data_IF_568755512602
#
_entry.id   IF_568755512602
#
_cell.length_a   1.000
_cell.length_b   1.000
_cell.length_c   1.000
_cell.angle_alpha   90.00
_cell.angle_beta   90.00
_cell.angle_gamma   90.00
#
_symmetry.space_group_name_H-M   'P 1'
#
loop_
_entity.id
_entity.type
_entity.pdbx_description
1 polymer ?
#
# COMPACT_ATOMS: atom_id res chain seq x y z
N UNK A 1 3.29 -1.64 33.61
CA UNK A 1 2.29 -0.95 32.83
C UNK A 1 1.99 -1.85 31.89
N UNK A 2 0.56 -2.50 31.70
CA UNK A 2 0.07 -3.38 31.42
C UNK A 2 -0.29 -3.39 29.79
N UNK A 3 0.30 -4.28 29.12
CA UNK A 3 0.74 -4.16 27.51
C UNK A 3 -1.14 -4.69 27.38
N UNK A 4 -1.58 -4.24 26.72
CA UNK A 4 -3.52 -4.63 26.32
C UNK A 4 -2.89 -5.46 25.10
N UNK A 5 -3.23 -6.91 24.91
CA UNK A 5 -3.51 -7.62 23.77
C UNK A 5 -3.97 -7.45 22.72
N UNK A 6 -3.56 -7.71 21.44
CA UNK A 6 -3.76 -7.26 20.28
C UNK A 6 -5.71 -7.21 19.87
N UNK A 7 -6.13 -8.18 20.75
CA UNK A 7 -7.47 -8.76 20.75
C UNK A 7 -8.20 -7.80 21.63
N UNK A 8 -7.90 -7.15 22.35
CA UNK A 8 -8.34 -5.95 23.51
C UNK A 8 -8.30 -4.66 23.04
N UNK A 9 -6.86 -4.25 22.31
CA UNK A 9 -7.02 -2.92 21.23
C UNK A 9 -8.03 -2.94 20.15
N UNK A 10 -8.23 -4.32 19.54
CA UNK A 10 -9.03 -4.64 18.51
C UNK A 10 -10.31 -3.77 18.87
N UNK A 11 -10.79 -4.75 20.12
CA UNK A 11 -12.17 -4.46 20.93
C UNK A 11 -12.75 -3.30 20.94
N UNK A 12 -11.30 -2.47 21.92
CA UNK A 12 -11.57 -1.44 22.20
C UNK A 12 -11.88 -0.62 20.77
N UNK A 13 -10.92 -0.48 20.25
CA UNK A 13 -11.35 0.44 19.06
C UNK A 13 -12.57 0.51 18.21
N UNK A 14 -13.06 -1.06 18.20
CA UNK A 14 -14.84 -1.57 17.57
C UNK A 14 -15.70 -0.67 18.73
N UNK A 15 -15.62 -0.53 19.90
CA UNK A 15 -16.08 0.08 20.85
C UNK A 15 -16.55 1.41 20.67
N UNK A 16 -15.21 2.22 20.45
CA UNK A 16 -14.86 3.51 20.52
C UNK A 16 -15.53 4.45 18.88
N UNK A 17 -15.76 3.10 17.75
CA UNK A 17 -16.25 3.76 16.25
C UNK A 17 -17.68 4.34 16.87
N UNK A 18 -17.90 5.36 16.65
CA UNK A 18 -18.95 6.34 16.37
C UNK A 18 -19.59 5.75 15.40
N UNK A 19 -21.02 5.74 16.28
CA UNK A 19 -21.91 5.15 15.42
C UNK A 19 -21.82 5.56 14.19
N UNK A 20 -22.36 4.74 13.26
CA UNK A 20 -22.02 5.49 11.67
C UNK A 20 -22.93 6.39 11.65
N UNK A 21 -22.69 7.58 10.64
CA UNK A 21 -24.19 8.25 10.24
C UNK A 21 -25.04 7.68 9.80
N UNK A 22 -26.52 7.93 9.67
CA UNK A 22 -27.63 7.55 9.62
C UNK A 22 -27.63 7.79 7.55
N UNK A 23 -28.01 6.56 7.03
CA UNK A 23 -27.53 6.43 5.72
C UNK A 23 -29.33 6.50 5.17
N UNK A 24 -30.31 7.15 3.96
CA UNK A 24 -31.07 6.47 4.01
C UNK A 24 -31.12 5.65 2.24
N UNK A 25 -30.14 6.13 1.83
CA UNK A 25 -30.29 5.30 0.24
C UNK A 25 -29.99 4.42 -0.17
N UNK A 26 -30.39 3.53 -1.29
CA UNK A 26 -29.21 2.61 -1.68
C UNK A 26 -27.76 3.03 -2.21
N UNK A 27 -28.05 4.50 -2.87
CA UNK A 27 -26.88 5.23 -3.85
C UNK A 27 -25.86 5.46 -2.39
N UNK A 28 -26.35 6.07 -1.32
CA UNK A 28 -25.07 6.19 -0.30
C UNK A 28 -24.88 5.24 0.29
N UNK A 29 -25.53 4.16 0.93
CA UNK A 29 -25.26 3.00 1.41
C UNK A 29 -23.67 2.12 0.36
N UNK A 30 -24.23 2.10 -0.63
CA UNK A 30 -22.66 1.91 -1.91
C UNK A 30 -21.64 2.39 -1.27
N UNK A 31 -22.05 3.97 -1.78
CA UNK A 31 -20.85 4.76 -1.77
C UNK A 31 -19.97 4.46 -0.18
N UNK A 32 -20.89 4.95 0.84
CA UNK A 32 -20.27 4.70 1.89
C UNK A 32 -19.43 2.95 2.41
N UNK A 33 -20.25 1.94 2.27
CA UNK A 33 -19.79 0.81 1.75
C UNK A 33 -18.27 0.49 1.00
N UNK A 34 -18.63 0.67 -0.20
CA UNK A 34 -17.25 1.17 -1.14
C UNK A 34 -15.65 2.01 -0.10
N UNK A 35 -16.66 3.37 0.23
CA UNK A 35 -14.94 3.66 0.75
C UNK A 35 -14.48 2.80 2.15
N UNK A 36 -15.30 2.91 3.04
CA UNK A 36 -14.58 1.59 3.91
C UNK A 36 -14.21 0.69 3.53
N UNK A 37 -14.36 -0.60 2.45
CA UNK A 37 -13.83 -1.06 1.83
C UNK A 37 -12.49 -0.97 0.93
N UNK A 38 -12.67 0.34 0.14
CA UNK A 38 -11.15 0.70 -0.15
C UNK A 38 -9.80 1.18 0.56
N UNK A 39 -10.36 1.83 2.12
CA UNK A 39 -10.08 2.06 3.08
C UNK A 39 -9.02 0.80 3.98
N UNK A 40 -10.03 -0.41 3.54
CA UNK A 40 -9.25 -1.80 4.25
C UNK A 40 -8.20 -2.47 3.52
N UNK A 41 -8.16 -1.98 2.08
CA UNK A 41 -6.69 -2.25 1.21
C UNK A 41 -5.51 -0.91 1.59
N UNK A 42 -5.78 0.22 1.96
CA UNK A 42 -5.20 1.21 1.95
C UNK A 42 -4.66 1.35 3.75
N UNK A 43 -5.51 0.66 4.17
CA UNK A 43 -4.86 0.28 5.95
C UNK A 43 -3.80 -0.50 5.54
N UNK A 44 -3.94 -1.62 4.95
CA UNK A 44 -3.41 -2.96 4.52
C UNK A 44 -1.95 -2.94 4.10
N UNK A 45 -2.28 -2.06 2.97
CA UNK A 45 -0.84 -1.60 2.11
C UNK A 45 0.41 -0.51 3.49
N UNK A 46 -0.35 0.34 4.24
CA UNK A 46 -0.04 1.13 5.47
C UNK A 46 0.66 0.35 6.43
N UNK A 47 0.44 -0.74 6.52
CA UNK A 47 1.00 -1.63 7.60
C UNK A 47 2.19 -2.05 7.16
N UNK A 48 1.97 -2.66 5.94
CA UNK A 48 3.01 -3.48 4.97
C UNK A 48 4.51 -2.90 5.10
N UNK A 49 3.73 -1.31 4.84
CA UNK A 49 5.21 -0.32 4.95
C UNK A 49 5.77 -0.09 5.98
N UNK A 50 5.28 0.10 7.40
CA UNK A 50 5.65 -0.09 8.80
C UNK A 50 6.35 -1.54 8.70
N UNK A 51 5.88 -2.63 8.21
CA UNK A 51 6.78 -3.44 8.83
C UNK A 51 7.56 -3.97 7.84
N UNK A 52 7.65 -2.96 6.79
CA UNK A 52 9.30 -3.15 5.67
C UNK A 52 10.44 -2.03 6.66
N UNK A 53 9.90 -0.47 7.04
CA UNK A 53 10.74 0.48 7.65
C UNK A 53 11.23 -0.57 9.10
N UNK A 54 10.24 -1.01 10.27
CA UNK A 54 10.44 -1.81 11.45
C UNK A 54 11.80 -2.73 10.66
N UNK A 55 11.89 -3.52 9.72
CA UNK A 55 12.76 -4.41 9.72
C UNK A 55 14.01 -4.01 9.14
N UNK A 56 14.19 -2.83 8.61
CA UNK A 56 15.15 -1.43 8.53
C UNK A 56 15.86 -1.63 9.33
N UNK A 57 14.95 -0.67 10.69
CA UNK A 57 15.29 -0.15 11.52
C UNK A 57 15.83 -0.45 13.08
N UNK A 58 15.27 -1.83 13.16
CA UNK A 58 14.84 -2.09 14.19
C UNK A 58 16.86 -3.45 14.44
N UNK A 59 17.20 -2.98 15.63
CA UNK A 59 18.31 -4.38 15.99
C UNK A 59 17.96 -5.79 15.21
N UNK A 60 18.93 -6.50 15.18
CA UNK A 60 18.74 -7.57 14.61
C UNK A 60 18.04 -8.31 15.44
N UNK A 61 16.61 -9.34 15.54
CA UNK A 61 15.87 -10.45 15.80
C UNK A 61 14.79 -8.92 17.06
N UNK A 62 14.94 -8.24 17.06
CA UNK A 62 13.77 -7.23 17.38
C UNK A 62 11.99 -7.04 16.19
N UNK A 63 12.69 -7.61 14.92
CA UNK A 63 11.68 -7.14 14.15
C UNK A 63 10.74 -8.68 14.29
N UNK A 64 11.63 -9.87 14.58
CA UNK A 64 10.88 -11.24 14.49
C UNK A 64 10.40 -11.10 15.84
N UNK A 65 11.05 -10.22 16.45
CA UNK A 65 10.05 -10.71 18.55
C UNK A 65 8.92 -9.86 18.52
N UNK A 66 8.86 -8.71 17.66
CA UNK A 66 7.32 -7.78 17.63
C UNK A 66 6.33 -8.34 16.59
N UNK A 67 6.68 -9.02 15.72
CA UNK A 67 5.49 -9.70 15.16
C UNK A 67 5.42 -11.32 15.68
N UNK A 68 6.34 -11.62 16.34
CA UNK A 68 5.81 -12.82 17.18
C UNK A 68 4.80 -12.35 18.36
N UNK A 69 5.23 -11.29 18.86
CA UNK A 69 4.73 -11.07 20.16
C UNK A 69 3.68 -10.02 20.18
N UNK A 70 3.97 -8.78 20.02
CA UNK A 70 2.86 -7.86 19.89
C UNK A 70 2.11 -7.76 18.85
N UNK A 71 2.05 -7.71 17.73
CA UNK A 71 1.09 -8.38 16.49
C UNK A 71 0.24 -8.91 16.41
N UNK A 72 -1.08 -8.67 15.83
CA UNK A 72 -2.63 -9.73 15.77
C UNK A 72 -2.19 -10.64 14.72
N UNK A 73 -1.37 -11.11 13.76
CA UNK A 73 -0.90 -12.14 13.09
C UNK A 73 0.46 -12.61 12.78
N UNK A 74 0.68 -13.81 12.19
CA UNK A 74 2.06 -14.72 12.21
C UNK A 74 3.27 -13.86 11.25
N UNK A 75 3.82 -14.60 11.14
CA UNK A 75 5.07 -13.90 10.31
C UNK A 75 4.96 -14.03 9.34
N UNK A 76 4.33 -15.14 8.59
CA UNK A 76 3.64 -15.16 7.22
C UNK A 76 3.16 -14.64 6.92
N UNK A 77 2.00 -13.78 7.22
CA UNK A 77 1.01 -12.49 6.84
C UNK A 77 2.27 -11.58 6.96
N UNK A 78 2.71 -11.27 8.25
CA UNK A 78 3.55 -9.91 7.52
C UNK A 78 4.58 -9.92 6.76
N UNK A 79 5.19 -11.39 5.80
CA UNK A 79 5.75 -10.99 5.33
C UNK A 79 5.03 -10.93 3.62
N UNK A 80 3.95 -11.14 3.56
CA UNK A 80 3.17 -11.22 2.55
C UNK A 80 2.19 -9.55 2.22
N UNK A 81 2.05 -9.18 3.63
CA UNK A 81 1.96 -7.66 3.70
C UNK A 81 3.32 -6.50 3.59
N UNK A 82 4.58 -6.89 3.84
CA UNK A 82 5.65 -6.26 3.26
C UNK A 82 5.69 -6.00 1.67
N UNK A 83 5.68 -7.59 1.29
CA UNK A 83 5.94 -7.97 -0.20
C UNK A 83 4.68 -6.90 -0.93
N UNK A 84 3.22 -6.72 -0.36
CA UNK A 84 2.00 -6.18 -0.87
C UNK A 84 2.46 -4.63 -1.03
N UNK A 85 3.26 -4.31 -0.15
CA UNK A 85 3.69 -2.81 -0.08
C UNK A 85 4.68 -1.98 -0.99
N UNK A 86 5.69 -3.16 -0.80
CA UNK A 86 7.16 -2.94 -1.69
C UNK A 86 6.42 -2.82 -3.19
N UNK A 87 5.37 -4.22 -4.04
CA UNK A 87 4.51 -4.07 -4.95
C UNK A 87 3.90 -3.05 -4.98
N UNK A 88 3.47 -2.64 -4.26
CA UNK A 88 2.27 -0.92 -4.51
C UNK A 88 3.09 0.30 -4.68
N UNK A 89 3.81 -0.11 -4.37
CA UNK A 89 5.34 1.36 -4.24
C UNK A 89 6.15 1.18 -5.54
N UNK A 90 6.73 0.08 -5.85
CA UNK A 90 6.94 -0.31 -7.45
C UNK A 90 6.48 0.59 -8.78
N UNK A 91 4.64 0.91 -8.16
CA UNK A 91 4.39 1.49 -9.35
C UNK A 91 4.06 0.92 -10.46
N UNK A 92 4.44 -0.48 -10.70
CA UNK A 92 4.46 -1.37 -11.72
C UNK A 92 2.88 -1.78 -12.35
N UNK A 93 2.25 -1.80 -11.40
CA UNK A 93 0.31 -1.55 -11.98
C UNK A 93 -0.26 -0.69 -11.13
N UNK A 94 -1.02 0.23 -11.59
CA UNK A 94 -1.51 1.30 -11.59
C UNK A 94 -2.84 1.24 -10.54
N UNK A 95 -2.70 1.72 -9.28
CA UNK A 95 -3.49 1.97 -8.29
C UNK A 95 -4.53 1.79 -8.33
N UNK A 96 -5.10 2.13 -9.64
CA UNK A 96 -6.69 1.38 -10.28
C UNK A 96 -7.02 0.50 -10.89
N UNK A 97 -5.97 -0.07 -11.48
CA UNK A 97 -6.24 -1.54 -11.58
C UNK A 97 -6.04 -2.40 -10.84
N UNK A 98 -5.46 -1.95 -9.62
CA UNK A 98 -5.39 -3.18 -8.78
C UNK A 98 -6.81 -3.80 -7.84
N UNK A 99 -6.97 -5.39 -8.03
CA UNK A 99 -7.54 -5.65 -6.86
C UNK A 99 -7.56 -5.30 -5.15
N UNK A 100 -8.95 -4.89 -5.10
CA UNK A 100 -9.36 -4.47 -3.46
C UNK A 100 -8.91 -5.30 -2.10
N UNK A 101 -8.73 -7.00 -2.64
CA UNK A 101 -8.26 -7.81 -1.66
C UNK A 101 -6.60 -7.86 -1.83
N UNK A 102 -5.90 -7.71 -0.48
CA UNK A 102 -4.67 -7.62 -0.63
C UNK A 102 -4.34 -9.00 -1.24
N UNK A 103 -4.63 -10.03 -0.90
CA UNK A 103 -4.23 -11.47 -1.12
C UNK A 103 -4.44 -11.67 -2.43
N UNK A 104 -5.41 -11.11 -3.22
CA UNK A 104 -5.21 -10.82 -4.52
C UNK A 104 -3.73 -10.19 -5.29
N UNK A 105 -3.75 -9.35 -4.33
CA UNK A 105 -2.46 -7.99 -4.89
C UNK A 105 -1.59 -8.79 -4.74
N UNK A 106 -1.10 -9.30 -3.70
CA UNK A 106 -0.33 -10.57 -3.63
C UNK A 106 0.44 -11.73 -4.31
N UNK A 107 -0.99 -12.42 -4.93
CA UNK A 107 -0.90 -13.30 -5.91
C UNK A 107 -0.47 -12.18 -7.27
N UNK A 108 -0.56 -11.50 -7.36
CA UNK A 108 -0.34 -10.49 -8.46
C UNK A 108 1.33 -10.15 -8.35
N UNK A 109 1.28 -9.80 -7.01
CA UNK A 109 3.19 -9.29 -6.70
C UNK A 109 3.95 -10.70 -6.89
N UNK A 110 3.55 -11.55 -6.76
CA UNK A 110 4.44 -12.97 -6.96
C UNK A 110 4.47 -13.45 -8.32
N UNK A 111 3.96 -13.02 -9.35
CA UNK A 111 3.76 -13.30 -10.67
C UNK A 111 5.08 -12.72 -11.47
N UNK A 112 5.57 -13.77 -12.23
CA UNK A 112 7.05 -13.59 -13.34
C UNK A 112 6.27 -12.31 -14.04
N UNK A 113 6.88 -11.52 -14.45
CA UNK A 113 7.11 -9.99 -14.39
C UNK A 113 6.16 -10.10 -16.06
N UNK A 114 7.21 -11.03 -17.15
CA UNK A 114 6.40 -10.99 -18.48
C UNK A 114 4.69 -11.41 -18.16
N UNK A 115 4.93 -12.67 -17.60
CA UNK A 115 3.55 -12.82 -17.33
C UNK A 115 2.20 -11.44 -16.73
N UNK A 116 2.58 -11.07 -15.89
CA UNK A 116 2.15 -9.87 -15.29
C UNK A 116 1.76 -9.07 -16.23
N UNK A 117 3.08 -8.29 -17.10
CA UNK A 117 2.89 -7.61 -18.25
C UNK A 117 1.75 -7.73 -19.00
N UNK A 118 1.73 -9.22 -19.99
CA UNK A 118 0.77 -9.59 -20.44
C UNK A 118 -0.52 -9.76 -20.01
N UNK A 119 -0.41 -9.82 -18.98
CA UNK A 119 -2.08 -9.72 -18.50
C UNK A 119 -2.19 -8.43 -17.77
N UNK A 120 -1.52 -7.17 -18.30
CA UNK A 120 -1.77 -5.93 -17.85
C UNK A 120 -2.29 -5.60 -19.11
N UNK A 121 -1.84 -6.18 -20.53
CA UNK A 121 -1.85 -5.20 -21.91
C UNK A 121 -2.71 -6.15 -22.28
N UNK A 122 -3.63 -7.26 -21.93
CA UNK A 122 -4.92 -8.17 -22.04
C UNK A 122 -5.98 -7.38 -20.91
N UNK A 123 -5.44 -6.59 -20.26
CA UNK A 123 -6.71 -6.37 -19.49
C UNK A 123 -7.30 -7.16 -19.08
N UNK A 124 -6.43 -8.34 -18.20
CA UNK A 124 -6.76 -9.57 -17.67
C UNK A 124 -6.96 -9.12 -15.81
N UNK A 125 -5.95 -8.11 -15.59
CA UNK A 125 -5.83 -7.57 -14.05
C UNK A 125 -7.07 -6.61 -14.46
N UNK A 126 -7.80 -6.39 -13.43
CA UNK A 126 -8.67 -5.83 -13.23
C UNK A 126 -9.36 -5.78 -12.01
N UNK A 127 -10.09 -4.84 -11.36
CA UNK A 127 -9.87 -4.10 -10.15
C UNK A 127 -10.50 -5.50 -9.40
N UNK A 128 -12.15 -5.68 -9.94
CA UNK A 128 -13.34 -6.41 -9.39
C UNK A 128 -13.04 -8.28 -9.20
N UNK A 129 -11.76 -8.10 -9.85
CA UNK A 129 -11.20 -9.70 -10.11
C UNK A 129 -11.06 -10.56 -8.79
N UNK A 130 -11.12 -11.45 -8.71
CA UNK A 130 -11.39 -12.39 -7.84
C UNK A 130 -9.95 -13.19 -7.49
N UNK A 131 -9.27 -13.48 -6.79
CA UNK A 131 -7.93 -14.32 -6.36
C UNK A 131 -8.58 -15.91 -7.15
N UNK A 132 -9.42 -16.51 -7.03
CA UNK A 132 -9.64 -17.89 -7.81
C UNK A 132 -9.26 -17.14 -9.05
N UNK A 133 -10.20 -16.57 -9.52
CA UNK A 133 -10.06 -16.13 -10.92
C UNK A 133 -8.61 -15.87 -11.70
N UNK A 134 -7.73 -14.93 -10.93
CA UNK A 134 -6.18 -15.03 -10.97
C UNK A 134 -5.51 -16.23 -11.08
N UNK A 135 -5.99 -17.78 -10.31
CA UNK A 135 -5.33 -18.65 -10.10
C UNK A 135 -5.63 -19.63 -11.27
N UNK A 136 -6.69 -19.31 -11.97
CA UNK A 136 -7.69 -20.44 -13.01
C UNK A 136 -6.53 -19.20 -14.60
N UNK A 137 -6.39 -18.09 -14.26
CA UNK A 137 -5.44 -17.56 -15.32
C UNK A 137 -3.91 -18.03 -15.37
N UNK A 138 -3.60 -18.26 -14.27
CA UNK A 138 -2.07 -18.92 -13.92
C UNK A 138 -1.70 -20.39 -14.44
N UNK A 139 -2.95 -21.14 -14.15
CA UNK A 139 -3.18 -22.55 -14.85
C UNK A 139 -3.17 -22.54 -16.06
N UNK A 140 -4.31 -21.71 -16.75
CA UNK A 140 -4.37 -21.55 -18.49
C UNK A 140 -3.01 -21.14 -19.07
N UNK A 141 -2.45 -19.98 -18.71
CA UNK A 141 -1.65 -19.68 -19.22
C UNK A 141 -0.24 -20.57 -19.28
N UNK A 142 -0.34 -21.93 -18.57
CA UNK A 142 0.84 -22.69 -18.32
C UNK A 142 0.64 -23.85 -19.87
N UNK A 143 -1.08 -24.11 -20.25
CA UNK A 143 -1.47 -24.63 -21.14
C UNK A 143 -1.87 -24.03 -22.11
N UNK A 144 -0.93 -22.70 -22.42
CA UNK A 144 -1.69 -22.34 -24.18
C UNK A 144 -2.69 -21.85 -24.10
N UNK A 145 -3.61 -21.40 -23.38
CA UNK A 145 -5.22 -21.58 -24.32
C UNK A 145 -5.93 -20.33 -22.87
N UNK A 146 -5.58 -19.23 -23.78
CA UNK A 146 -5.85 -17.82 -23.01
C UNK A 146 -7.46 -18.35 -22.69
N UNK A 147 -7.71 -18.04 -21.40
CA UNK A 147 -9.38 -17.84 -21.21
C UNK A 147 -9.78 -16.87 -21.53
N UNK A 148 -10.66 -16.71 -22.20
CA UNK A 148 -11.61 -15.69 -22.30
C UNK A 148 -12.12 -14.54 -21.84
N UNK A 149 -11.81 -13.03 -21.73
CA UNK A 149 -11.90 -12.30 -20.74
C UNK A 149 -13.25 -12.25 -20.36
N UNK A 150 -14.12 -12.11 -19.60
CA UNK A 150 -15.44 -12.19 -19.55
C UNK A 150 -15.30 -10.76 -19.47
N UNK A 151 -16.58 -10.20 -20.15
CA UNK A 151 -17.23 -9.05 -20.91
C UNK A 151 -17.71 -8.96 -19.33
N UNK A 152 -17.22 -7.90 -18.45
CA UNK A 152 -17.88 -6.75 -17.27
C UNK A 152 -17.93 -5.36 -17.96
N UNK A 153 -18.94 -5.27 -17.60
CA UNK A 153 -19.15 -4.13 -17.52
C UNK A 153 -18.63 -3.81 -16.06
N UNK A 154 -17.39 -2.23 -16.20
CA UNK A 154 -17.22 -1.91 -14.97
C UNK A 154 -18.12 -1.29 -13.70
N UNK A 155 -18.09 -2.49 -13.04
CA UNK A 155 -18.53 -1.68 -11.92
C UNK A 155 -19.24 -0.18 -11.80
N UNK A 156 -19.78 1.04 -11.93
CA UNK A 156 -19.64 2.45 -12.11
C UNK A 156 -18.42 2.90 -10.79
N UNK A 157 -17.29 2.81 -11.09
CA UNK A 157 -16.58 3.66 -10.10
C UNK A 157 -16.08 4.81 -10.12
N UNK A 158 -16.59 5.77 -9.50
CA UNK A 158 -15.97 7.06 -10.07
C UNK A 158 -14.71 7.02 -9.38
N UNK A 159 -14.13 7.24 -10.14
CA UNK A 159 -12.83 7.83 -10.48
C UNK A 159 -12.15 9.38 -9.82
N UNK A 160 -12.77 9.33 -8.43
CA UNK A 160 -12.66 11.08 -7.87
C UNK A 160 -11.92 10.88 -6.69
N UNK A 161 -10.47 9.60 -7.13
CA UNK A 161 -9.56 9.11 -6.02
C UNK A 161 -8.14 10.08 -5.65
N UNK A 162 -8.31 11.30 -6.78
CA UNK A 162 -7.30 12.69 -7.04
C UNK A 162 -7.82 13.82 -5.97
N UNK A 163 -8.91 14.25 -5.60
CA UNK A 163 -9.40 15.11 -4.72
C UNK A 163 -9.70 15.13 -3.00
N UNK A 164 -9.26 13.79 -2.40
CA UNK A 164 -9.10 13.51 -1.45
C UNK A 164 -8.22 13.59 -0.18
N UNK A 165 -7.18 12.64 -0.83
CA UNK A 165 -5.46 12.47 -0.09
C UNK A 165 -5.37 13.72 0.32
N UNK A 166 -5.84 14.87 -0.16
CA UNK A 166 -4.71 16.01 0.90
C UNK A 166 -5.50 16.90 2.09
N UNK A 167 -6.91 16.59 1.63
CA UNK A 167 -7.40 17.21 2.70
C UNK A 167 -7.35 16.36 4.17
N UNK A 168 -7.51 15.24 4.14
CA UNK A 168 -7.60 14.63 6.00
C UNK A 168 -6.41 14.20 6.45
N UNK A 169 -5.31 14.13 5.43
CA UNK A 169 -4.32 13.90 6.17
C UNK A 169 -3.56 15.13 7.05
N UNK A 170 -4.05 16.28 6.56
CA UNK A 170 -3.98 17.39 7.56
C UNK A 170 -4.37 17.99 8.40
N UNK A 171 -6.16 17.22 8.37
CA UNK A 171 -7.09 17.51 9.45
C UNK A 171 -6.58 16.81 11.00
N UNK A 172 -5.73 15.35 10.31
CA UNK A 172 -5.43 14.58 11.39
C UNK A 172 -4.05 15.38 12.27
N UNK A 173 -3.11 16.01 11.56
CA UNK A 173 -1.68 16.41 12.16
C UNK A 173 -2.07 17.71 12.66
N UNK A 174 -2.54 18.71 12.25
CA UNK A 174 -2.72 19.74 12.78
C UNK A 174 -3.30 20.03 13.96
N UNK A 175 -4.20 18.94 14.76
CA UNK A 175 -4.33 18.93 16.06
C UNK A 175 -3.37 18.92 17.24
N UNK A 176 -1.73 18.83 17.09
CA UNK A 176 -1.14 18.26 17.73
C UNK A 176 0.57 18.57 17.64
N UNK A 177 0.51 19.91 17.61
CA UNK A 177 1.95 20.19 17.58
C UNK A 177 1.98 21.85 18.02
N UNK A 178 1.54 22.09 19.04
CA UNK A 178 1.83 23.40 20.02
C UNK A 178 3.14 23.03 20.94
N UNK A 179 4.21 22.72 20.59
CA UNK A 179 5.53 23.13 21.38
C UNK A 179 7.03 23.06 20.20
N UNK A 180 6.93 24.30 19.83
CA UNK A 180 8.09 25.26 19.89
C UNK A 180 9.35 24.02 19.85
N UNK A 181 10.66 24.01 18.95
CA UNK A 181 11.17 25.03 18.20
C UNK A 181 12.26 24.61 17.31
N UNK A 182 12.05 26.15 16.53
CA UNK A 182 12.68 26.23 15.48
C UNK A 182 14.29 26.30 15.75
N UNK A 183 15.43 25.19 14.89
CA UNK A 183 16.62 24.87 14.61
C UNK A 183 17.14 23.69 14.48
N UNK A 184 16.90 22.89 13.25
CA UNK A 184 17.52 21.89 13.20
C UNK A 184 17.30 20.98 11.92
N UNK A 185 16.67 21.73 11.06
CA UNK A 185 16.25 21.09 9.52
C UNK A 185 17.20 21.46 8.51
N UNK A 186 17.65 22.49 8.81
CA UNK A 186 19.17 23.15 7.86
C UNK A 186 20.33 22.86 7.77
N UNK A 187 20.61 21.79 8.66
CA UNK A 187 21.98 20.86 8.85
C UNK A 187 21.85 19.90 8.52
N UNK A 188 20.67 19.18 8.40
CA UNK A 188 20.75 18.02 7.49
C UNK A 188 20.99 17.45 5.80
N UNK A 189 20.53 18.67 5.45
CA UNK A 189 20.36 18.90 3.91
C UNK A 189 21.73 18.93 3.04
N UNK A 190 22.92 19.09 3.95
CA UNK A 190 24.09 19.53 3.73
C UNK A 190 25.17 17.95 3.36
N UNK A 191 24.97 17.07 3.95
CA UNK A 191 25.41 15.61 3.86
C UNK A 191 25.82 14.77 3.04
N UNK A 192 24.54 14.92 1.75
CA UNK A 192 24.29 13.89 0.63
C UNK A 192 24.48 14.60 -0.36
N UNK A 193 26.06 15.27 -0.98
CA UNK A 193 26.62 15.38 -2.26
C UNK A 193 27.46 14.71 -2.95
N UNK A 194 27.19 13.42 -3.58
CA UNK A 194 28.07 12.45 -3.79
C UNK A 194 29.48 12.75 -4.67
N UNK A 195 30.68 12.51 -4.13
CA UNK A 195 32.10 13.08 -5.30
C UNK A 195 32.15 11.88 -6.28
N UNK A 196 31.81 12.42 -7.30
CA UNK A 196 32.02 11.90 -8.70
C UNK A 196 32.90 12.46 -9.58
N UNK A 197 34.16 12.10 -9.67
CA UNK A 197 35.24 12.34 -10.24
C UNK A 197 34.74 12.85 -12.12
N UNK A 198 36.04 13.92 -12.11
CA UNK A 198 36.10 14.47 -12.93
C UNK A 198 37.33 15.34 -12.99
N UNK A 199 38.71 15.55 -13.69
CA UNK A 199 39.44 16.21 -14.34
C UNK A 199 39.94 15.29 -16.19
N UNK A 200 39.88 16.16 -16.85
CA UNK A 200 41.48 16.96 -17.05
C UNK A 200 41.15 18.27 -17.50
N UNK A 201 42.19 18.53 -17.39
CA UNK A 201 43.07 19.46 -18.49
C UNK A 201 42.55 20.39 -19.38
N UNK A 202 42.92 21.62 -19.79
CA UNK A 202 43.32 22.47 -20.74
C UNK A 202 42.40 23.20 -21.09
N UNK A 203 43.23 24.46 -21.29
CA UNK A 203 43.53 25.74 -22.30
C UNK A 203 42.38 27.11 -22.52
N UNK A 204 43.05 28.08 -22.17
CA UNK A 204 42.81 28.81 -22.46
C UNK A 204 42.88 30.83 -21.71
N UNK A 205 43.95 31.19 -22.11
CA UNK A 205 43.71 32.42 -20.82
C UNK A 205 43.66 33.76 -22.24
N UNK A 206 42.72 34.48 -22.37
CA UNK A 206 42.82 35.84 -23.38
C UNK A 206 42.72 36.87 -22.78
N UNK A 207 43.34 37.60 -22.68
CA UNK A 207 43.60 39.41 -21.93
C UNK A 207 44.74 38.84 -20.49
#
# INVERSE_FOLDING_TARGET
>A
MMKMNARQLGNTRLAMLNKPRELATRAEFAEDIRRNWLNALEATVQVGRRLNEAKEKLPHGEYEAMVEQDLPFKPATARKLREVATFVDSGKVPLEQLPEAYSTVYAIATMPEEQRQKALEQGLIQPDMTRRELEVFKMSALTNTPPAPKPRAPKPFPTDRARRIDADVEVLFAGRLRVRNKTGWERLVRAWQPLLFATPCGRSSNL
#
